data_IF_746872863167
#
_entry.id   IF_746872863167
#
_cell.length_a   1.000
_cell.length_b   1.000
_cell.length_c   1.000
_cell.angle_alpha   90.00
_cell.angle_beta   90.00
_cell.angle_gamma   90.00
#
_symmetry.space_group_name_H-M   'P 1'
#
loop_
_entity.id
_entity.type
_entity.pdbx_description
1 polymer ?
#
# COMPACT_ATOMS: atom_id res chain seq x y z
N UNK A 1 -11.94 1.73 -10.01
CA UNK A 1 -11.28 1.78 -8.89
C UNK A 1 -10.90 2.60 -8.06
N UNK A 2 -11.04 2.97 -7.21
CA UNK A 2 -10.99 4.25 -6.27
C UNK A 2 -9.58 3.58 -5.16
N UNK A 3 -8.26 4.09 -5.12
CA UNK A 3 -7.77 4.52 -3.64
C UNK A 3 -8.36 5.71 -3.09
N UNK A 4 -8.08 4.73 -1.95
CA UNK A 4 -9.02 5.28 -0.26
C UNK A 4 -7.83 6.33 0.24
N UNK A 5 -6.39 6.39 -0.41
CA UNK A 5 -5.35 7.01 0.58
C UNK A 5 -5.12 6.04 1.71
N UNK A 6 -3.65 6.67 2.70
CA UNK A 6 -3.06 5.55 3.21
C UNK A 6 -3.92 5.66 4.90
N UNK A 7 -4.93 5.65 5.01
CA UNK A 7 -5.52 5.19 6.07
C UNK A 7 -6.49 6.06 6.64
N UNK A 8 -6.43 7.66 7.10
CA UNK A 8 -7.28 8.71 7.53
C UNK A 8 -7.82 9.29 6.53
N UNK A 9 -9.77 9.50 6.46
CA UNK A 9 -10.57 9.69 5.31
C UNK A 9 -10.24 11.09 5.28
N UNK A 10 -9.40 11.96 5.29
CA UNK A 10 -9.11 13.44 5.02
C UNK A 10 -7.99 13.57 4.00
N UNK A 11 -7.79 12.41 3.54
CA UNK A 11 -6.27 12.00 2.49
C UNK A 11 -6.84 11.26 1.42
N UNK A 12 -8.97 10.79 1.17
CA UNK A 12 -8.96 10.49 0.03
C UNK A 12 -9.59 11.61 -0.82
N UNK A 13 -8.65 11.52 -2.01
CA UNK A 13 -9.51 12.47 -2.83
C UNK A 13 -11.11 12.53 -3.15
N UNK A 14 -11.36 13.74 -3.36
CA UNK A 14 -12.84 14.28 -3.49
C UNK A 14 -13.62 13.25 -4.75
N UNK A 15 -12.80 12.76 -5.86
CA UNK A 15 -13.38 12.46 -7.02
C UNK A 15 -13.23 11.06 -6.37
N UNK A 16 -12.61 10.35 -5.69
CA UNK A 16 -12.67 8.80 -5.09
C UNK A 16 -13.70 8.54 -3.85
N UNK A 17 -14.04 9.93 -3.43
CA UNK A 17 -15.44 10.01 -1.97
C UNK A 17 -16.55 9.98 -2.98
N UNK A 18 -16.41 10.71 -4.17
CA UNK A 18 -17.74 11.46 -4.90
C UNK A 18 -18.39 9.54 -5.75
N UNK A 19 -17.03 8.92 -5.88
CA UNK A 19 -17.50 7.48 -7.15
C UNK A 19 -17.93 6.80 -6.05
N UNK A 20 -17.25 6.27 -4.41
CA UNK A 20 -17.63 5.45 -3.21
C UNK A 20 -19.68 6.23 -3.21
N UNK A 21 -19.45 6.86 -3.01
CA UNK A 21 -20.71 7.41 -2.31
C UNK A 21 -21.99 6.95 -3.51
N UNK A 22 -21.44 7.53 -5.08
CA UNK A 22 -22.54 6.96 -5.89
C UNK A 22 -22.43 5.68 -6.22
N UNK A 23 -21.69 5.45 -5.33
CA UNK A 23 -21.74 3.59 -6.46
C UNK A 23 -23.04 2.64 -5.90
N UNK A 24 -23.73 1.80 -6.28
CA UNK A 24 -24.82 0.75 -5.78
C UNK A 24 -24.19 -0.15 -5.21
N UNK A 25 -22.89 -0.52 -6.02
CA UNK A 25 -21.85 -1.85 -5.28
C UNK A 25 -21.04 -1.63 -5.02
N UNK A 26 -20.39 -1.79 -4.12
CA UNK A 26 -18.97 -1.65 -3.27
C UNK A 26 -18.08 -2.56 -3.00
N UNK A 27 -16.84 -3.29 -2.98
CA UNK A 27 -16.00 -4.08 -3.29
C UNK A 27 -14.74 -3.82 -2.93
N UNK A 28 -14.16 -3.99 -1.52
CA UNK A 28 -13.00 -3.86 -0.63
C UNK A 28 -12.50 -4.33 0.48
N UNK A 29 -11.74 -4.41 1.37
CA UNK A 29 -11.11 -4.67 2.43
C UNK A 29 -12.10 -4.10 3.68
N UNK A 30 -12.26 -5.22 4.38
CA UNK A 30 -13.52 -5.27 5.46
C UNK A 30 -13.33 -3.46 6.31
N UNK A 31 -11.96 -3.18 6.59
CA UNK A 31 -11.89 -1.86 6.76
C UNK A 31 -12.89 -1.06 6.06
N UNK A 32 -12.18 -0.89 4.94
CA UNK A 32 -12.63 0.25 3.40
C UNK A 32 -13.97 0.28 3.30
N UNK A 33 -14.65 -1.09 3.86
CA UNK A 33 -16.12 -0.95 3.73
C UNK A 33 -16.56 -0.77 4.91
N UNK A 34 -16.29 -0.38 6.11
CA UNK A 34 -16.49 -0.01 7.51
C UNK A 34 -16.71 1.45 7.66
N UNK A 35 -15.38 1.60 7.05
CA UNK A 35 -15.16 3.32 6.54
C UNK A 35 -16.04 4.18 5.48
N UNK A 36 -16.50 3.44 4.66
CA UNK A 36 -17.24 3.93 3.58
C UNK A 36 -18.55 3.56 3.00
N UNK A 37 -19.00 2.93 3.45
CA UNK A 37 -19.80 1.97 3.03
C UNK A 37 -21.31 2.40 3.50
N UNK A 38 -22.49 2.76 2.58
CA UNK A 38 -23.41 3.39 3.14
C UNK A 38 -24.50 2.55 3.13
N UNK A 39 -25.76 2.54 3.79
CA UNK A 39 -27.18 1.92 3.90
C UNK A 39 -27.46 1.91 2.54
N UNK A 40 -27.70 0.70 1.82
CA UNK A 40 -28.71 0.20 0.54
C UNK A 40 -27.52 -0.22 -0.82
N UNK A 41 -26.06 0.15 -0.11
CA UNK A 41 -25.00 -0.56 -1.39
C UNK A 41 -24.58 -2.03 -0.61
N UNK A 42 -24.98 -2.96 -1.94
CA UNK A 42 -24.38 -3.72 -1.58
C UNK A 42 -22.82 -4.18 -1.87
N UNK A 43 -22.09 -4.93 -0.90
CA UNK A 43 -20.76 -4.92 -0.48
C UNK A 43 -20.41 -6.09 -0.94
N UNK A 44 -18.99 -6.22 -0.96
CA UNK A 44 -18.24 -7.29 -1.18
C UNK A 44 -16.58 -7.46 -0.16
N UNK A 45 -16.67 -8.07 0.27
CA UNK A 45 -14.92 -8.12 1.36
C UNK A 45 -14.11 -8.68 0.14
N UNK A 46 -12.66 -8.62 0.00
CA UNK A 46 -11.67 -8.59 -0.57
C UNK A 46 -11.11 -9.65 0.88
N UNK A 47 -11.12 -10.97 0.59
CA UNK A 47 -10.83 -11.69 1.63
C UNK A 47 -9.60 -12.65 0.99
N UNK A 48 -8.95 -12.73 0.30
CA UNK A 48 -7.75 -13.40 -0.47
C UNK A 48 -8.12 -14.18 -1.80
N UNK A 49 -9.49 -15.15 -1.66
CA UNK A 49 -9.80 -15.41 -2.64
C UNK A 49 -10.18 -14.41 -3.94
N UNK A 50 -8.99 -14.15 -4.65
CA UNK A 50 -9.32 -12.85 -5.85
C UNK A 50 -10.53 -13.78 -7.05
N UNK A 51 -10.04 -15.09 -7.28
CA UNK A 51 -11.02 -15.59 -8.34
C UNK A 51 -13.01 -15.27 -7.99
N UNK A 52 -13.38 -15.30 -6.69
CA UNK A 52 -14.35 -15.24 -6.19
C UNK A 52 -14.67 -13.83 -6.48
N UNK A 53 -13.90 -12.73 -6.25
CA UNK A 53 -13.75 -11.13 -6.16
C UNK A 53 -14.25 -11.11 -7.41
N UNK A 54 -13.44 -11.24 -8.58
CA UNK A 54 -13.34 -11.08 -9.84
C UNK A 54 -14.97 -11.47 -10.66
N UNK A 55 -15.03 -12.79 -10.29
CA UNK A 55 -16.84 -13.20 -10.72
C UNK A 55 -17.89 -12.27 -9.88
N UNK A 56 -17.74 -11.99 -9.36
CA UNK A 56 -18.88 -10.89 -8.45
C UNK A 56 -18.73 -9.90 -9.28
N UNK A 57 -18.00 -9.34 -9.49
CA UNK A 57 -17.67 -7.77 -10.26
C UNK A 57 -18.40 -7.92 -11.31
N UNK A 58 -17.87 -9.02 -12.00
CA UNK A 58 -18.39 -9.28 -13.65
C UNK A 58 -19.90 -10.12 -13.98
N UNK A 59 -20.65 -10.44 -12.92
CA UNK A 59 -22.02 -10.62 -12.36
C UNK A 59 -22.72 -8.77 -12.61
N UNK A 60 -22.13 -8.10 -11.37
CA UNK A 60 -22.71 -7.38 -11.09
C UNK A 60 -22.45 -6.09 -11.82
N UNK A 61 -21.19 -6.23 -12.98
CA UNK A 61 -21.21 -5.17 -14.24
C UNK A 61 -22.13 -5.07 -15.30
N UNK A 62 -22.53 -6.41 -14.95
CA UNK A 62 -23.88 -6.39 -16.16
C UNK A 62 -25.57 -5.65 -15.73
N UNK A 63 -25.51 -5.07 -14.93
CA UNK A 63 -26.49 -4.46 -14.23
C UNK A 63 -26.27 -2.84 -13.66
N UNK A 64 -24.76 -2.64 -12.72
CA UNK A 64 -24.69 -1.16 -12.36
C UNK A 64 -23.08 -1.26 -12.49
N UNK A 65 -22.80 -0.21 -12.27
CA UNK A 65 -21.60 0.16 -11.88
C UNK A 65 -20.63 -0.35 -10.62
N UNK A 66 -19.44 -0.71 -10.43
CA UNK A 66 -18.71 -1.26 -9.53
C UNK A 66 -17.54 -0.77 -8.73
N UNK A 67 -17.62 0.03 -7.92
CA UNK A 67 -16.40 0.78 -7.03
C UNK A 67 -15.58 -0.31 -6.13
N UNK A 68 -14.72 -0.68 -6.53
CA UNK A 68 -13.19 -1.23 -6.08
C UNK A 68 -12.61 -0.60 -5.23
N UNK A 69 -12.39 -0.46 -4.06
CA UNK A 69 -11.66 0.19 -2.99
C UNK A 69 -10.59 -0.51 -2.72
N UNK A 70 -9.23 0.55 -2.85
CA UNK A 70 -8.12 -0.59 -2.16
C UNK A 70 -7.40 0.97 -1.29
N UNK A 71 -6.35 0.52 -0.72
CA UNK A 71 -5.80 1.08 -0.17
C UNK A 71 -4.63 1.62 -0.67
N UNK A 72 -4.12 2.78 -0.45
CA UNK A 72 -3.05 3.65 -0.44
C UNK A 72 -3.58 4.34 -2.50
N UNK A 73 -2.59 3.84 -3.23
CA UNK A 73 -2.71 4.26 -4.81
C UNK A 73 -3.38 2.77 -5.25
N UNK A 74 -3.89 2.47 -6.30
CA UNK A 74 -4.24 1.54 -6.97
C UNK A 74 -3.01 1.01 -8.15
N UNK A 75 -2.44 2.09 -8.42
CA UNK A 75 -1.07 1.62 -9.17
C UNK A 75 0.06 0.69 -8.42
N UNK A 76 0.12 0.89 -7.10
CA UNK A 76 0.97 0.17 -6.43
C UNK A 76 0.65 -1.30 -5.64
N UNK A 77 1.43 -2.07 -6.34
CA UNK A 77 1.14 -3.54 -5.89
C UNK A 77 -0.57 -3.70 -4.99
N UNK A 78 -1.32 -3.66 -6.05
CA UNK A 78 -2.93 -3.62 -5.80
C UNK A 78 -3.58 -4.69 -6.63
N UNK A 79 -5.04 -4.49 -6.30
CA UNK A 79 -5.85 -5.54 -6.75
C UNK A 79 -6.04 -4.90 -8.51
N UNK A 80 -5.67 -4.03 -9.17
CA UNK A 80 -5.66 -3.60 -10.18
C UNK A 80 -5.02 -4.43 -11.22
N UNK A 81 -3.69 -5.21 -11.25
CA UNK A 81 -3.19 -6.10 -11.84
C UNK A 81 -4.34 -7.52 -12.40
N UNK A 82 -5.48 -7.94 -11.26
CA UNK A 82 -6.19 -8.80 -11.41
C UNK A 82 -7.10 -8.10 -12.14
N UNK A 83 -7.68 -7.47 -11.74
CA UNK A 83 -8.89 -6.73 -12.90
C UNK A 83 -8.27 -6.33 -14.23
N UNK A 84 -6.86 -6.02 -14.67
CA UNK A 84 -6.55 -5.73 -15.89
C UNK A 84 -6.40 -7.15 -16.55
N UNK A 85 -6.34 -7.94 -16.11
CA UNK A 85 -6.06 -9.12 -16.84
C UNK A 85 -7.61 -10.01 -17.30
N UNK A 86 -8.09 -9.97 -16.14
CA UNK A 86 -10.19 -10.05 -16.90
C UNK A 86 -11.00 -8.94 -17.22
N UNK A 87 -10.30 -7.77 -17.48
CA UNK A 87 -11.46 -6.98 -18.15
C UNK A 87 -10.34 -5.80 -18.84
N UNK A 88 -10.76 -5.42 -19.82
CA UNK A 88 -10.97 -4.25 -21.14
C UNK A 88 -10.44 -3.33 -20.77
N UNK A 89 -9.26 -2.32 -21.04
CA UNK A 89 -9.19 -1.59 -20.52
C UNK A 89 -9.68 0.02 -20.08
N UNK A 90 -10.49 -0.14 -21.39
CA UNK A 90 -11.92 0.52 -21.78
C UNK A 90 -13.15 0.94 -20.25
N UNK A 91 -12.79 -0.61 -19.87
CA UNK A 91 -13.67 -0.86 -18.69
C UNK A 91 -13.83 -0.30 -17.44
N UNK A 92 -11.94 0.40 -17.38
CA UNK A 92 -11.37 0.27 -16.08
C UNK A 92 -11.63 1.78 -16.21
N UNK A 93 -11.91 2.66 -15.08
CA UNK A 93 -11.70 3.83 -14.19
C UNK A 93 -10.78 4.11 -13.18
N UNK A 94 -9.84 4.43 -13.31
CA UNK A 94 -8.71 4.22 -11.99
C UNK A 94 -8.88 5.55 -11.25
N UNK A 95 -9.16 5.86 -10.23
CA UNK A 95 -8.82 7.04 -9.71
C UNK A 95 -7.92 6.89 -8.70
N UNK A 96 -7.12 7.88 -8.81
CA UNK A 96 -5.55 7.67 -7.79
C UNK A 96 -5.78 7.59 -6.24
N UNK A 97 -5.11 7.71 -6.09
CA UNK A 97 -4.69 7.57 -3.84
C UNK A 97 -3.40 8.04 -3.62
N UNK A 98 -3.61 8.75 -2.39
CA UNK A 98 -2.34 8.56 -1.69
C UNK A 98 -1.61 7.73 -1.23
N UNK A 99 -0.64 7.02 -1.72
CA UNK A 99 -0.06 6.03 -0.99
C UNK A 99 1.03 6.10 0.32
N UNK A 100 0.58 5.01 1.04
CA UNK A 100 1.48 4.89 2.66
C UNK A 100 3.28 4.89 1.90
N UNK A 101 3.70 4.88 0.78
CA UNK A 101 5.23 5.44 0.78
C UNK A 101 4.96 7.18 0.53
N UNK A 102 3.94 7.61 -0.37
CA UNK A 102 4.05 8.88 -0.79
C UNK A 102 4.04 9.72 0.50
N UNK A 103 3.10 9.41 1.66
CA UNK A 103 3.10 9.61 3.12
C UNK A 103 4.42 9.16 4.28
N UNK A 104 4.94 8.02 3.99
CA UNK A 104 6.08 8.19 4.71
C UNK A 104 7.49 9.32 4.27
N UNK A 105 7.20 9.64 2.96
CA UNK A 105 8.39 10.60 2.23
C UNK A 105 7.82 12.17 2.47
N UNK A 106 6.88 12.34 2.34
CA UNK A 106 5.97 13.57 3.07
C UNK A 106 6.65 13.42 4.89
N UNK A 107 6.49 12.62 5.42
CA UNK A 107 6.21 12.79 7.20
C UNK A 107 8.12 12.73 7.39
N UNK A 108 8.51 12.47 6.70
CA UNK A 108 10.27 12.69 6.22
C UNK A 108 10.96 13.76 6.12
N UNK A 109 10.01 14.54 4.89
CA UNK A 109 10.41 15.55 4.15
C UNK A 109 11.55 14.98 3.19
N UNK A 110 11.47 14.44 2.95
CA UNK A 110 12.72 13.42 2.04
C UNK A 110 12.00 13.03 0.63
N UNK A 111 12.58 14.48 -0.58
CA UNK A 111 12.56 13.70 -2.16
C UNK A 111 12.77 12.29 -2.12
N UNK A 112 11.51 11.73 -3.00
CA UNK A 112 11.53 10.87 -3.67
C UNK A 112 11.61 10.46 -5.16
N UNK A 113 12.09 11.38 -5.71
CA UNK A 113 11.99 10.97 -6.66
C UNK A 113 13.56 10.05 -7.51
N UNK A 114 14.34 10.15 -6.59
CA UNK A 114 14.76 8.74 -6.52
C UNK A 114 14.95 7.94 -6.02
N UNK A 115 13.85 7.50 -5.22
CA UNK A 115 14.02 6.58 -4.25
C UNK A 115 13.92 4.93 -5.10
N UNK A 116 14.27 4.12 -4.80
CA UNK A 116 13.66 2.61 -5.45
C UNK A 116 12.75 2.12 -4.59
N UNK A 117 11.53 1.79 -5.02
CA UNK A 117 10.17 1.58 -4.52
C UNK A 117 10.57 -0.08 -4.46
N UNK A 118 10.25 -0.74 -3.65
CA UNK A 118 9.85 -2.06 -3.20
C UNK A 118 8.90 -2.25 -2.45
N UNK A 119 8.41 -3.79 -3.00
CA UNK A 119 6.77 -4.55 -1.72
C UNK A 119 8.02 -5.56 -1.53
N UNK A 120 7.69 -5.95 0.02
CA UNK A 120 7.71 -7.37 0.61
C UNK A 120 6.16 -7.76 0.78
N UNK A 121 5.46 -7.04 0.74
CA UNK A 121 4.00 -7.23 0.98
C UNK A 121 3.28 -8.35 -0.24
N UNK A 122 3.26 -9.92 0.41
CA UNK A 122 2.89 -10.69 -0.56
C UNK A 122 3.93 -11.58 -1.41
N UNK A 123 4.67 -11.00 -0.95
CA UNK A 123 6.28 -11.18 -2.34
C UNK A 123 7.40 -11.08 -1.95
N UNK A 124 8.40 -11.36 -1.97
CA UNK A 124 10.12 -10.77 -1.91
C UNK A 124 10.61 -10.58 -3.23
N UNK A 125 11.20 -8.97 -3.09
CA UNK A 125 11.44 -8.08 -4.19
C UNK A 125 13.06 -9.25 -4.70
N UNK A 126 13.04 -9.28 -6.50
CA UNK A 126 14.42 -9.52 -6.30
C UNK A 126 15.63 -8.57 -6.07
N UNK A 127 16.83 -9.45 -5.74
CA UNK A 127 18.21 -8.67 -5.47
C UNK A 127 18.35 -7.31 -5.60
N UNK A 128 18.11 -7.44 -7.15
CA UNK A 128 18.77 -6.28 -7.96
C UNK A 128 17.84 -4.69 -7.46
N UNK A 129 16.51 -5.34 -7.24
CA UNK A 129 15.72 -4.10 -7.01
C UNK A 129 15.93 -3.27 -5.36
N UNK A 130 16.91 -4.15 -5.11
CA UNK A 130 17.00 -3.47 -2.78
C UNK A 130 18.15 -3.79 -2.33
N UNK A 131 19.47 -3.71 -3.59
CA UNK A 131 20.81 -4.33 -3.43
C UNK A 131 21.14 -2.39 -2.92
N UNK A 132 22.37 -2.80 -2.02
CA UNK A 132 23.50 -1.59 -1.77
C UNK A 132 23.72 -0.76 -3.11
N UNK A 133 23.62 0.31 -3.19
CA UNK A 133 23.98 1.32 -4.14
C UNK A 133 24.79 2.64 -3.24
N UNK A 134 26.03 3.25 -3.42
CA UNK A 134 25.69 4.71 -2.43
C UNK A 134 25.35 5.78 -2.90
N UNK A 135 24.70 6.12 -1.79
CA UNK A 135 23.57 7.22 -1.98
C UNK A 135 22.53 7.20 -2.10
N UNK A 136 22.01 5.32 -1.87
CA UNK A 136 20.91 5.19 -2.57
C UNK A 136 20.04 5.07 -1.51
N UNK A 137 18.49 5.42 -1.80
CA UNK A 137 17.39 5.54 -1.21
C UNK A 137 15.96 4.91 -1.58
N UNK A 138 15.36 3.78 -0.43
CA UNK A 138 15.04 2.89 -0.39
C UNK A 138 13.40 3.10 0.36
N UNK A 139 12.15 3.01 -0.42
CA UNK A 139 10.81 2.63 0.37
C UNK A 139 10.54 1.71 -0.08
N UNK A 140 9.93 0.92 1.20
CA UNK A 140 9.56 -0.52 1.12
C UNK A 140 8.31 -0.69 1.96
N UNK A 141 7.53 -1.59 1.26
CA UNK A 141 6.54 -2.14 1.70
C UNK A 141 6.60 -3.14 2.91
N UNK A 142 5.95 -3.47 3.81
CA UNK A 142 6.58 -4.51 5.05
C UNK A 142 4.78 -5.21 4.71
N UNK A 143 4.80 -6.52 5.59
CA UNK A 143 3.96 -7.45 5.47
C UNK A 143 4.26 -8.60 7.40
N UNK A 144 3.28 -9.08 7.58
CA UNK A 144 3.73 -9.73 9.26
C UNK A 144 5.09 -11.04 8.82
N UNK A 145 5.52 -11.41 7.66
CA UNK A 145 6.49 -12.46 7.80
C UNK A 145 8.15 -11.09 7.65
N UNK A 146 7.80 -10.23 6.58
CA UNK A 146 8.97 -9.52 6.25
C UNK A 146 8.31 -7.91 6.96
N UNK A 147 9.15 -8.08 8.28
CA UNK A 147 9.10 -7.42 9.31
C UNK A 147 10.14 -5.95 9.49
N UNK A 148 9.71 -5.21 10.08
CA UNK A 148 11.00 -4.13 10.31
C UNK A 148 12.20 -4.29 11.03
N UNK A 149 12.28 -5.87 11.27
CA UNK A 149 13.19 -6.79 11.75
C UNK A 149 13.79 -7.44 10.54
N UNK A 150 13.15 -8.18 9.84
CA UNK A 150 13.67 -9.32 9.21
C UNK A 150 14.32 -8.41 8.27
N UNK A 151 13.60 -7.46 7.41
CA UNK A 151 14.09 -6.86 6.16
C UNK A 151 15.30 -6.09 6.11
N UNK A 152 15.54 -5.48 7.45
CA UNK A 152 17.39 -5.23 7.56
C UNK A 152 18.48 -5.86 7.68
N UNK A 153 17.55 -7.12 8.07
CA UNK A 153 18.85 -8.11 8.13
C UNK A 153 19.07 -8.44 6.69
N UNK A 154 18.02 -8.85 5.81
CA UNK A 154 18.38 -9.44 4.30
C UNK A 154 18.84 -7.91 3.16
N UNK A 155 18.57 -6.75 3.79
CA UNK A 155 19.55 -5.62 3.19
C UNK A 155 20.91 -5.82 3.99
N UNK A 156 21.39 -5.81 4.54
CA UNK A 156 22.62 -6.18 5.32
C UNK A 156 23.08 -7.54 4.55
N UNK A 157 22.60 -8.52 4.46
CA UNK A 157 23.47 -9.63 3.15
C UNK A 157 23.37 -9.19 1.85
N UNK A 158 22.49 -8.41 1.68
CA UNK A 158 23.01 -7.70 0.12
C UNK A 158 23.77 -5.79 0.37
N UNK A 159 24.87 -6.33 0.87
CA UNK A 159 25.71 -5.43 1.21
C UNK A 159 25.97 -3.74 1.62
N UNK A 160 24.07 -3.82 2.32
CA UNK A 160 23.86 -2.85 2.68
C UNK A 160 24.53 -2.52 4.34
N UNK A 161 25.56 -1.26 4.71
CA UNK A 161 26.15 -0.98 6.13
C UNK A 161 25.49 -1.15 6.75
N UNK A 162 25.60 -1.61 7.99
CA UNK A 162 24.79 -1.29 9.11
C UNK A 162 24.31 0.10 9.67
N UNK A 163 25.50 0.99 9.52
CA UNK A 163 25.24 2.17 9.67
C UNK A 163 23.96 3.18 8.80
N UNK A 164 23.73 2.65 7.54
CA UNK A 164 22.40 3.10 7.25
C UNK A 164 21.37 3.71 7.83
N UNK A 165 21.13 4.60 7.75
CA UNK A 165 19.61 5.25 8.29
C UNK A 165 18.73 4.34 7.84
N UNK A 166 17.97 4.12 8.72
CA UNK A 166 16.37 3.48 8.81
C UNK A 166 15.35 4.68 9.36
N UNK A 167 14.35 4.47 8.84
CA UNK A 167 12.96 4.91 9.27
C UNK A 167 11.95 4.14 9.06
N UNK A 168 11.57 3.98 10.33
CA UNK A 168 10.26 2.35 10.60
C UNK A 168 8.72 3.52 10.85
N UNK A 169 8.22 3.54 9.68
CA UNK A 169 7.00 4.24 9.80
C UNK A 169 5.37 3.12 9.83
N UNK A 170 5.22 3.47 11.11
CA UNK A 170 3.42 2.87 11.11
C UNK A 170 2.37 3.75 11.38
N UNK A 171 1.11 3.47 11.11
CA UNK A 171 -0.09 3.91 11.32
C UNK A 171 0.00 5.22 10.50
N UNK A 172 0.66 5.29 9.63
CA UNK A 172 0.41 6.47 8.87
C UNK A 172 -0.51 7.29 8.60
N UNK A 173 -0.91 8.50 8.80
CA UNK A 173 -2.02 9.65 8.56
C UNK A 173 -3.32 8.76 10.05
N UNK A 174 -3.23 8.22 10.82
CA UNK A 174 -3.85 7.85 11.65
C UNK A 174 -3.29 8.71 12.80
N UNK A 175 -4.01 9.18 13.84
CA UNK A 175 -3.84 9.65 15.09
C UNK A 175 -2.68 8.78 16.22
N UNK A 176 -2.77 7.54 16.09
CA UNK A 176 -1.30 7.15 16.78
C UNK A 176 -0.36 6.64 15.75
N UNK A 177 -0.11 7.45 14.45
CA UNK A 177 0.99 7.41 13.41
C UNK A 177 2.46 7.45 14.50
N UNK A 178 3.55 6.63 14.24
CA UNK A 178 4.58 6.31 14.77
C UNK A 178 6.22 6.15 13.31
N UNK A 179 6.87 7.52 14.10
CA UNK A 179 8.02 7.64 13.05
C UNK A 179 9.11 6.85 13.88
N UNK A 180 9.75 5.95 13.84
CA UNK A 180 11.49 5.53 14.61
C UNK A 180 12.05 5.97 13.65
N UNK A 181 13.41 6.48 14.36
CA UNK A 181 14.68 6.99 13.31
C UNK A 181 15.32 6.02 13.94
N UNK A 182 16.31 4.99 13.28
CA UNK A 182 17.17 4.41 13.97
C UNK A 182 18.28 4.12 12.78
N UNK A 183 18.69 2.53 12.50
CA UNK A 183 19.89 2.05 11.47
C UNK A 183 19.41 0.68 11.20
N UNK A 184 20.20 0.18 10.28
CA UNK A 184 19.69 -1.15 10.06
C UNK A 184 20.41 -2.28 10.82
N UNK A 185 21.40 -1.80 11.27
CA UNK A 185 22.53 -2.57 12.31
C UNK A 185 21.53 -2.61 14.06
N UNK A 186 20.84 -1.23 14.60
CA UNK A 186 19.92 -1.25 15.56
C UNK A 186 18.60 -1.83 15.28
N UNK A 187 18.21 -2.21 14.03
CA UNK A 187 16.61 -2.07 13.87
C UNK A 187 15.79 -3.17 14.73
N UNK A 188 16.69 -4.32 15.18
CA UNK A 188 16.18 -5.34 16.42
C UNK A 188 15.92 -4.70 17.48
N UNK A 189 16.35 -3.91 18.30
CA UNK A 189 16.13 -3.09 19.47
C UNK A 189 14.93 -2.06 19.67
N UNK A 190 14.34 -2.09 18.00
CA UNK A 190 12.90 -1.10 18.32
C UNK A 190 11.91 -2.06 18.11
N UNK A 191 11.09 -1.34 18.37
CA UNK A 191 9.31 -2.18 18.38
C UNK A 191 9.01 -2.80 16.90
N UNK A 192 9.17 -4.28 16.91
CA UNK A 192 8.63 -4.90 15.61
C UNK A 192 7.31 -4.21 15.02
N UNK A 193 7.82 -4.18 14.03
CA UNK A 193 6.32 -3.21 12.68
C UNK A 193 6.15 -4.16 11.84
N UNK A 194 4.80 -4.95 11.94
CA UNK A 194 4.52 -5.66 10.21
C UNK A 194 3.07 -4.59 9.84
N UNK A 195 3.37 -4.53 8.20
CA UNK A 195 1.95 -4.05 7.57
C UNK A 195 2.31 -2.26 7.88
N UNK A 196 3.92 -2.09 7.78
CA UNK A 196 4.07 -0.13 7.38
C UNK A 196 5.36 -0.35 6.57
N UNK A 197 5.61 1.08 6.81
CA UNK A 197 6.53 1.31 5.21
C UNK A 197 8.20 1.87 6.42
N UNK A 198 9.11 0.84 5.80
CA UNK A 198 10.54 1.15 5.87
C UNK A 198 11.26 2.25 5.15
N UNK A 199 11.69 3.60 5.14
CA UNK A 199 12.86 4.28 4.88
C UNK A 199 13.90 4.04 4.85
N UNK A 200 15.28 3.57 3.58
CA UNK A 200 16.22 3.55 4.24
C UNK A 200 17.00 4.02 3.25
N UNK A 201 18.25 4.99 4.22
CA UNK A 201 19.33 5.82 3.03
C UNK A 201 20.49 5.33 3.54
N UNK A 202 21.35 5.34 2.47
CA UNK A 202 22.92 4.88 2.79
C UNK A 202 23.77 6.47 3.37
#
# INVERSE_FOLDING_TARGET
>A
MAGIGPGNPDFILPAARTAIEGAQVLVGGSRALADFARYGQETMTIRGDIAAVLAFIKEKLQKTHVVVMVSGDPGYYSLLDALRREFLPQMLVVIPGISSLQMAFARLALPWHEARLASFHGRVPQPEEISYREGALLGLLTDRTNTSRTIPLRLMELDWPPSAELHICSRLSYEDEQIIHTTLGEASAAPEISHGILVVKA
#
